data_IF_627245221897
#
_entry.id   IF_627245221897
#
_cell.length_a   1.000
_cell.length_b   1.000
_cell.length_c   1.000
_cell.angle_alpha   90.00
_cell.angle_beta   90.00
_cell.angle_gamma   90.00
#
_symmetry.space_group_name_H-M   'P 1'
#
loop_
_entity.id
_entity.type
_entity.pdbx_description
1 polymer ?
#
# COMPACT_ATOMS: atom_id res chain seq x y z
N UNK A 1 -23.82 -1.12 -6.29
CA UNK A 1 -23.71 0.17 -5.67
C UNK A 1 -22.00 0.01 -5.59
N UNK A 2 -21.28 0.74 -6.21
CA UNK A 2 -19.62 1.09 -5.78
C UNK A 2 -19.88 1.94 -4.34
N UNK A 3 -19.44 1.80 -3.53
CA UNK A 3 -19.25 3.06 -2.49
C UNK A 3 -18.01 3.25 -2.26
N UNK A 4 -17.25 4.25 -3.70
CA UNK A 4 -16.18 4.49 -3.98
C UNK A 4 -15.79 5.78 -3.02
N UNK A 5 -16.01 5.67 -1.25
CA UNK A 5 -15.81 6.63 -0.68
C UNK A 5 -14.47 7.16 -0.40
N UNK A 6 -13.89 8.31 -1.81
CA UNK A 6 -12.48 8.92 -1.88
C UNK A 6 -13.62 9.91 -0.79
N UNK A 7 -12.42 9.63 0.48
CA UNK A 7 -12.45 11.46 1.51
C UNK A 7 -11.07 11.40 1.17
N UNK A 8 -10.98 12.88 0.83
CA UNK A 8 -9.88 13.54 0.70
C UNK A 8 -10.12 14.58 1.91
N UNK A 9 -8.39 14.46 2.97
CA UNK A 9 -8.40 14.99 3.88
C UNK A 9 -7.16 15.91 4.03
N UNK A 10 -6.79 17.23 4.61
CA UNK A 10 -6.10 17.76 4.41
C UNK A 10 -5.68 18.17 5.36
N UNK A 11 -4.55 18.00 5.90
CA UNK A 11 -4.06 18.21 7.51
C UNK A 11 -3.01 19.39 7.70
N UNK A 12 -3.64 20.70 7.93
CA UNK A 12 -2.77 21.75 8.12
C UNK A 12 -2.17 22.03 9.28
N UNK A 13 -0.88 21.00 9.22
CA UNK A 13 0.31 21.60 10.32
C UNK A 13 1.40 22.41 9.86
N UNK A 14 1.72 23.15 10.14
CA UNK A 14 2.45 24.68 9.79
C UNK A 14 3.82 23.63 8.87
N UNK A 15 3.82 23.91 7.97
CA UNK A 15 4.53 23.16 6.76
C UNK A 15 4.35 22.09 5.51
N UNK A 16 3.74 21.31 6.46
CA UNK A 16 3.56 19.90 5.44
C UNK A 16 1.53 19.68 5.06
N UNK A 17 1.43 19.94 3.98
CA UNK A 17 0.03 19.79 2.89
C UNK A 17 0.34 18.13 3.05
N UNK A 18 -0.07 17.60 3.79
CA UNK A 18 -0.55 16.16 3.59
C UNK A 18 -1.61 15.79 2.82
N UNK A 19 -1.87 15.67 1.76
CA UNK A 19 -2.59 14.83 0.91
C UNK A 19 -2.90 13.70 0.93
N UNK A 20 -4.36 13.15 1.82
CA UNK A 20 -4.42 11.69 2.09
C UNK A 20 -5.57 11.25 1.44
N UNK A 21 -6.02 10.37 0.93
CA UNK A 21 -6.70 9.46 0.17
C UNK A 21 -6.79 8.00 0.44
N UNK A 22 -8.05 8.12 1.13
CA UNK A 22 -9.17 6.67 1.55
C UNK A 22 -9.65 6.05 0.29
N UNK A 23 -10.00 4.85 0.24
CA UNK A 23 -10.41 3.80 -0.35
C UNK A 23 -10.99 2.51 0.02
N UNK A 24 -12.69 3.00 0.51
CA UNK A 24 -13.11 1.77 1.20
C UNK A 24 -13.61 0.92 0.14
N UNK A 25 -14.12 -0.74 0.65
CA UNK A 25 -15.19 -1.45 -0.08
C UNK A 25 -15.07 -1.50 -1.70
N UNK A 26 -13.99 -1.20 -2.21
CA UNK A 26 -13.69 -1.31 -3.97
C UNK A 26 -13.93 -2.52 -4.36
N UNK A 27 -14.74 -2.55 -5.28
CA UNK A 27 -14.98 -4.01 -5.96
C UNK A 27 -14.06 -4.73 -7.42
N UNK A 28 -13.13 -3.27 -8.04
CA UNK A 28 -12.24 -3.13 -9.04
C UNK A 28 -11.24 -1.66 -8.73
N UNK A 29 -9.99 -2.40 -8.19
CA UNK A 29 -9.27 -0.82 -8.42
C UNK A 29 -8.83 -0.71 -9.92
N UNK A 30 -8.68 -1.81 -10.57
CA UNK A 30 -8.73 -1.93 -12.43
C UNK A 30 -9.55 -1.03 -12.74
N UNK A 31 -11.07 -0.85 -12.10
CA UNK A 31 -12.19 -0.85 -13.24
C UNK A 31 -12.22 0.84 -12.94
N UNK A 32 -11.30 1.66 -12.04
CA UNK A 32 -10.88 3.07 -12.32
C UNK A 32 -10.98 3.47 -14.04
N UNK A 33 -12.00 4.18 -14.41
CA UNK A 33 -11.77 4.73 -15.76
C UNK A 33 -10.61 4.88 -16.49
N UNK A 34 -9.59 5.48 -15.88
CA UNK A 34 -7.91 5.51 -16.26
C UNK A 34 -7.09 5.44 -15.11
N UNK A 35 -5.75 5.07 -15.16
CA UNK A 35 -5.19 5.30 -14.46
C UNK A 35 -5.30 6.14 -12.92
N UNK A 36 -5.69 5.60 -11.97
CA UNK A 36 -6.80 6.32 -11.04
C UNK A 36 -5.65 7.54 -10.05
N UNK A 37 -6.05 9.02 -10.66
CA UNK A 37 -5.38 10.15 -10.41
C UNK A 37 -4.19 9.99 -10.25
N UNK A 38 -3.19 10.20 -11.33
CA UNK A 38 -2.04 10.75 -10.92
C UNK A 38 -1.81 12.15 -10.44
N UNK A 39 -1.78 12.03 -8.69
CA UNK A 39 -1.59 13.29 -7.84
C UNK A 39 -0.30 13.49 -7.22
N UNK A 40 0.19 13.85 -8.11
CA UNK A 40 1.56 14.10 -7.75
C UNK A 40 1.99 14.38 -6.27
N UNK A 41 0.91 15.16 -5.52
CA UNK A 41 0.91 15.67 -4.11
C UNK A 41 0.24 14.56 -3.12
N UNK A 42 -0.13 13.25 -3.55
CA UNK A 42 -1.03 12.47 -2.66
C UNK A 42 0.56 11.80 -1.61
N UNK A 43 0.60 12.06 -0.34
CA UNK A 43 1.29 11.58 0.63
C UNK A 43 1.16 10.72 1.87
N UNK A 44 -0.42 10.83 1.54
CA UNK A 44 -0.94 9.16 1.94
C UNK A 44 -2.35 8.65 1.57
N UNK A 45 -2.30 6.88 1.23
CA UNK A 45 -2.84 6.01 0.63
C UNK A 45 -3.20 4.94 1.81
N UNK A 46 -4.22 5.28 1.83
CA UNK A 46 -5.36 3.96 2.27
C UNK A 46 -6.50 2.94 1.82
N UNK A 47 -5.99 2.02 1.66
CA UNK A 47 -6.78 0.98 0.44
C UNK A 47 -7.24 -0.12 1.52
N UNK A 48 -7.96 0.12 2.10
CA UNK A 48 -9.34 -1.05 2.57
C UNK A 48 -10.24 -1.80 2.48
N UNK A 49 -10.68 -2.71 2.77
CA UNK A 49 -11.71 -3.66 2.62
C UNK A 49 -12.21 -3.80 0.88
N UNK A 50 -11.16 -3.67 0.22
CA UNK A 50 -11.83 -4.27 -1.34
C UNK A 50 -11.22 -5.36 -1.35
N UNK A 51 -12.35 -6.58 -1.45
CA UNK A 51 -12.32 -7.70 -1.43
C UNK A 51 -12.48 -8.55 -2.98
N UNK A 52 -12.60 -7.52 -3.72
CA UNK A 52 -12.55 -8.13 -5.28
C UNK A 52 -11.36 -7.52 -6.08
N UNK A 53 -9.96 -6.91 -5.20
CA UNK A 53 -9.11 -6.49 -5.53
C UNK A 53 -7.92 -7.49 -5.70
N UNK A 54 -7.62 -7.65 -7.04
CA UNK A 54 -6.61 -8.74 -7.43
C UNK A 54 -5.43 -8.44 -7.87
N UNK A 55 -4.88 -7.13 -7.88
CA UNK A 55 -3.65 -6.69 -7.51
C UNK A 55 -3.47 -4.76 -7.10
N UNK A 56 -2.54 -4.62 -7.30
CA UNK A 56 -2.26 -3.26 -6.94
C UNK A 56 -1.97 -2.51 -8.49
N UNK A 57 -1.86 -0.93 -8.17
CA UNK A 57 -1.33 -0.68 -10.15
C UNK A 57 0.56 -0.66 -9.98
N UNK A 58 0.48 -1.21 -10.95
CA UNK A 58 1.71 -1.65 -11.46
C UNK A 58 2.70 0.04 -11.82
N UNK A 59 1.76 0.77 -11.64
CA UNK A 59 2.79 2.02 -12.03
C UNK A 59 2.82 3.14 -11.23
N UNK A 60 2.75 3.11 -9.70
CA UNK A 60 2.71 3.71 -8.34
C UNK A 60 3.73 4.49 -8.28
N UNK A 61 4.74 3.87 -8.24
CA UNK A 61 5.94 5.15 -8.85
C UNK A 61 5.92 6.52 -9.94
N UNK A 62 5.02 6.45 -10.68
CA UNK A 62 4.61 7.26 -12.18
C UNK A 62 3.12 7.84 -11.12
N UNK A 63 2.38 7.61 -11.06
CA UNK A 63 0.84 7.72 -10.71
C UNK A 63 1.46 8.74 -9.20
N UNK A 64 2.31 7.96 -8.08
CA UNK A 64 1.94 8.75 -6.89
C UNK A 64 3.29 9.24 -6.21
N UNK A 65 3.85 9.81 -7.02
CA UNK A 65 5.76 10.31 -6.73
C UNK A 65 6.11 10.27 -5.23
N UNK A 66 4.90 11.54 -5.13
CA UNK A 66 5.06 12.48 -3.42
C UNK A 66 5.01 10.81 -2.23
N UNK A 67 3.76 9.65 -2.84
CA UNK A 67 3.34 8.71 -1.86
C UNK A 67 4.35 8.64 -0.69
N UNK A 68 4.33 8.94 0.52
CA UNK A 68 5.09 8.75 1.94
C UNK A 68 4.74 7.21 2.20
N UNK A 69 3.22 7.12 2.94
CA UNK A 69 2.95 6.16 3.12
C UNK A 69 1.74 5.55 2.91
N UNK A 70 1.88 4.01 2.79
CA UNK A 70 0.39 2.86 1.78
C UNK A 70 -0.05 2.35 3.07
N UNK A 71 -0.98 2.01 3.22
CA UNK A 71 -1.47 1.41 3.81
C UNK A 71 -2.51 0.54 3.41
N UNK A 72 -2.55 -0.58 3.33
CA UNK A 72 -3.37 -1.82 2.19
C UNK A 72 -3.94 -2.75 3.72
N UNK A 73 -4.90 -2.74 3.88
CA UNK A 73 -5.58 -4.21 4.61
C UNK A 73 -7.15 -4.57 4.38
N UNK A 74 -6.92 -5.59 4.94
CA UNK A 74 -8.41 -6.21 4.71
C UNK A 74 -8.96 -6.60 3.07
N UNK A 75 -7.81 -6.54 2.42
CA UNK A 75 -8.18 -7.12 0.82
C UNK A 75 -8.04 -8.58 0.67
N UNK A 76 -8.60 -9.39 0.63
CA UNK A 76 -8.51 -11.10 0.51
C UNK A 76 -8.28 -11.64 -0.79
N UNK A 77 -8.33 -10.93 -2.02
CA UNK A 77 -8.49 -11.59 -3.07
C UNK A 77 -6.67 -11.03 -3.86
N UNK A 78 -6.07 -10.19 -3.14
CA UNK A 78 -5.19 -9.76 -3.68
C UNK A 78 -3.65 -11.18 -3.89
N UNK A 79 -3.73 -11.53 -4.94
CA UNK A 79 -2.36 -12.75 -5.28
C UNK A 79 -1.43 -11.78 -5.68
N UNK A 80 -1.31 -10.61 -5.64
CA UNK A 80 0.48 -10.20 -6.21
C UNK A 80 0.72 -8.79 -5.81
N UNK A 81 1.81 -8.47 -5.16
CA UNK A 81 1.93 -7.04 -5.07
C UNK A 81 3.24 -6.61 -5.98
N UNK A 82 3.06 -4.97 -6.42
CA UNK A 82 3.44 -4.68 -7.73
C UNK A 82 5.25 -4.12 -7.15
N UNK A 83 5.90 -5.42 -8.09
CA UNK A 83 7.57 -5.24 -7.55
C UNK A 83 7.99 -4.38 -8.11
N UNK A 84 9.13 -3.57 -7.80
CA UNK A 84 9.60 -2.25 -7.95
C UNK A 84 9.06 -1.40 -8.81
N UNK A 85 8.02 -0.97 -8.12
CA UNK A 85 7.42 0.63 -8.77
C UNK A 85 6.75 1.03 -7.64
N UNK A 86 7.01 0.79 -6.28
CA UNK A 86 6.38 2.07 -5.51
C UNK A 86 7.46 3.00 -5.54
N UNK A 87 6.98 4.15 -4.91
CA UNK A 87 8.01 5.47 -4.70
C UNK A 87 9.08 5.20 -4.20
N UNK A 88 9.91 5.85 -3.98
CA UNK A 88 10.92 5.80 -3.44
C UNK A 88 11.05 6.79 -1.94
N UNK A 89 10.06 7.71 -2.53
CA UNK A 89 9.86 8.64 -1.15
C UNK A 89 9.45 7.93 -0.33
N UNK A 90 9.01 6.44 -0.12
CA UNK A 90 7.91 6.36 0.89
C UNK A 90 8.65 5.87 1.77
N UNK A 91 8.21 6.55 3.27
CA UNK A 91 8.38 6.38 4.50
C UNK A 91 7.82 5.09 5.58
N UNK A 92 6.21 5.24 5.05
CA UNK A 92 6.02 3.81 5.80
C UNK A 92 4.88 3.00 4.66
N UNK A 93 5.48 1.64 4.84
CA UNK A 93 4.85 0.75 4.27
C UNK A 93 3.66 -0.13 5.30
N UNK A 94 2.48 -0.19 5.12
CA UNK A 94 1.83 -0.97 5.84
C UNK A 94 0.90 -1.76 5.32
N UNK A 95 1.00 -3.26 5.44
CA UNK A 95 0.59 -4.23 4.41
C UNK A 95 -0.07 -5.56 5.37
N UNK A 96 -1.53 -5.76 4.67
CA UNK A 96 -1.98 -6.91 5.16
C UNK A 96 -2.65 -7.98 4.16
N UNK A 97 -2.01 -8.80 4.37
CA UNK A 97 -2.17 -10.13 2.85
C UNK A 97 -2.08 -11.17 3.44
N UNK A 98 -2.32 -12.07 2.26
CA UNK A 98 -2.15 -13.57 2.27
C UNK A 98 -0.56 -14.24 2.94
N UNK A 99 -0.91 -15.17 3.55
CA UNK A 99 1.08 -15.85 3.27
C UNK A 99 1.77 -15.97 2.36
N UNK A 100 0.81 -16.16 1.04
CA UNK A 100 1.53 -16.34 -0.26
C UNK A 100 2.00 -15.02 -0.57
N UNK A 101 1.48 -13.82 -0.34
CA UNK A 101 2.07 -12.53 -0.85
C UNK A 101 3.03 -12.22 0.21
N UNK A 102 3.26 -12.31 1.80
CA UNK A 102 4.22 -12.25 2.67
C UNK A 102 5.31 -13.16 2.63
N UNK A 103 4.90 -14.05 1.81
CA UNK A 103 6.58 -15.00 1.74
C UNK A 103 7.36 -14.56 0.37
N UNK A 104 6.76 -14.31 -0.29
CA UNK A 104 7.57 -13.73 -1.80
C UNK A 104 7.81 -12.12 -1.49
N UNK A 105 8.11 -11.60 0.07
CA UNK A 105 8.12 -10.06 0.06
C UNK A 105 9.31 -9.38 -0.32
N UNK A 106 10.18 -10.83 -0.33
CA UNK A 106 12.03 -10.11 -0.91
C UNK A 106 11.89 -9.78 -1.98
N UNK A 107 10.74 -10.28 -2.93
CA UNK A 107 10.68 -9.66 -4.34
C UNK A 107 9.84 -7.86 -4.39
N UNK A 108 9.57 -7.92 -3.36
CA UNK A 108 8.82 -6.27 -3.55
C UNK A 108 9.69 -5.39 -3.68
N UNK A 109 10.94 -5.53 -4.37
CA UNK A 109 11.71 -4.38 -4.20
C UNK A 109 11.98 -3.66 -3.04
N UNK A 110 11.73 -3.67 -2.25
CA UNK A 110 11.72 -3.19 -0.48
C UNK A 110 13.20 -2.27 -0.68
N UNK A 111 14.17 -3.10 -1.02
CA UNK A 111 15.85 -2.46 -0.98
C UNK A 111 16.08 -0.98 -1.86
N UNK A 112 15.52 -0.74 -2.55
CA UNK A 112 15.25 0.53 -2.92
C UNK A 112 14.79 1.94 -2.69
N UNK A 113 13.70 1.29 -1.91
CA UNK A 113 13.00 2.26 -0.95
C UNK A 113 14.13 2.74 0.38
N UNK A 114 14.72 4.12 -0.26
CA UNK A 114 16.27 4.13 1.17
C UNK A 114 15.87 5.17 2.48
N UNK A 115 14.30 5.62 2.24
CA UNK A 115 13.68 6.37 2.91
C UNK A 115 12.50 5.63 4.16
N UNK A 116 12.54 4.06 3.79
CA UNK A 116 11.68 3.32 4.43
C UNK A 116 12.28 3.09 5.70
N UNK A 117 11.33 3.38 6.66
CA UNK A 117 11.55 3.67 8.22
C UNK A 117 10.56 2.63 9.04
N UNK A 118 9.49 2.58 8.08
CA UNK A 118 8.69 1.22 9.07
C UNK A 118 8.05 0.31 7.64
N UNK A 119 7.99 -0.68 7.98
CA UNK A 119 7.75 -1.82 7.32
C UNK A 119 6.48 -3.00 8.77
N UNK A 120 5.05 -2.93 8.00
CA UNK A 120 4.32 -3.57 9.15
C UNK A 120 3.38 -4.62 8.04
N UNK A 121 4.19 -5.73 8.54
CA UNK A 121 3.13 -6.86 8.03
C UNK A 121 2.20 -7.46 8.80
N UNK A 122 1.03 -7.53 8.22
CA UNK A 122 -0.10 -8.20 8.82
C UNK A 122 -0.66 -9.43 8.18
N UNK A 123 -0.96 -10.44 8.44
CA UNK A 123 -1.27 -11.89 7.56
C UNK A 123 -2.66 -12.11 7.66
N UNK A 124 -3.60 -11.99 7.50
CA UNK A 124 -5.19 -12.33 7.48
C UNK A 124 -5.55 -14.17 7.23
N UNK A 125 -4.85 -14.65 6.79
CA UNK A 125 -5.23 -15.91 6.45
C UNK A 125 -4.03 -16.90 7.21
N UNK A 126 -2.80 -16.96 7.64
CA UNK A 126 -2.38 -17.67 8.43
C UNK A 126 -2.44 -18.69 9.23
N UNK A 127 -2.33 -20.02 8.74
CA UNK A 127 -2.64 -20.76 9.82
C UNK A 127 -1.52 -21.13 10.26
N UNK A 128 -1.68 -21.07 11.81
CA UNK A 128 -0.50 -20.75 13.03
C UNK A 128 1.30 -21.56 13.03
N UNK A 129 1.74 -20.23 13.08
CA UNK A 129 3.13 -20.21 13.54
C UNK A 129 4.48 -20.17 13.04
N UNK A 130 4.40 -19.56 11.67
CA UNK A 130 5.27 -19.55 11.03
C UNK A 130 5.74 -18.20 9.90
N UNK A 131 4.62 -16.94 9.94
CA UNK A 131 5.01 -16.06 9.34
C UNK A 131 6.00 -14.86 9.29
N UNK A 132 6.26 -15.12 10.59
CA UNK A 132 7.64 -14.13 11.37
C UNK A 132 8.87 -14.80 12.22
N UNK A 133 9.72 -15.44 11.65
CA UNK A 133 10.90 -14.90 12.80
C UNK A 133 10.94 -13.20 12.97
N UNK A 134 10.79 -13.06 14.22
CA UNK A 134 10.79 -12.20 15.13
C UNK A 134 12.13 -11.36 14.77
N UNK A 135 13.06 -11.88 14.33
CA UNK A 135 14.81 -10.75 13.99
C UNK A 135 14.71 -10.46 12.11
N UNK A 136 14.91 -9.33 12.03
CA UNK A 136 15.45 -8.92 10.79
C UNK A 136 14.96 -7.76 10.58
N UNK A 137 14.64 -6.57 11.64
CA UNK A 137 14.36 -5.04 11.57
C UNK A 137 15.57 -4.58 12.45
N UNK A 138 16.51 -4.92 12.41
CA UNK A 138 18.00 -4.55 13.15
C UNK A 138 18.54 -3.23 11.99
N UNK A 139 18.56 -2.16 12.13
CA UNK A 139 18.65 -0.77 11.62
C UNK A 139 20.28 -1.04 10.84
N UNK A 140 21.15 -1.23 9.42
CA UNK A 140 22.14 -1.18 9.45
C UNK A 140 22.41 -0.18 8.09
#
# INVERSE_FOLDING_TARGET
MCGNIKSLSVWEGHELVILALEIKECLNFADSPSGGLPDPNLSLLKVHDCLRLKSLPENMDTLLPSLQILDFASCQQVESFPVGVLPTNMNCLAIDASEKLITNRNQWGLKRLHYLNQLLLSCHDCREQKCFPEEDFHKS
#
